data_IF_677713012415
#
_entry.id   IF_677713012415
#
_cell.length_a   1.000
_cell.length_b   1.000
_cell.length_c   1.000
_cell.angle_alpha   90.00
_cell.angle_beta   90.00
_cell.angle_gamma   90.00
#
_symmetry.space_group_name_H-M   'P 1'
#
loop_
_entity.id
_entity.type
_entity.pdbx_description
1 polymer ?
#
# COMPACT_ATOMS: atom_id res chain seq x y z
N UNK A 1 28.87 -6.82 -10.50
CA UNK A 1 27.67 -6.96 -9.08
C UNK A 1 26.50 -7.63 -9.69
N UNK A 2 26.51 -9.12 -9.21
CA UNK A 2 25.48 -9.98 -9.18
C UNK A 2 24.02 -8.73 -8.63
N UNK A 3 22.80 -9.23 -9.56
CA UNK A 3 21.57 -9.16 -9.46
C UNK A 3 21.59 -9.39 -7.67
N UNK A 4 20.62 -8.83 -6.87
CA UNK A 4 20.46 -9.03 -5.57
C UNK A 4 20.06 -10.65 -6.01
N UNK A 5 19.60 -11.19 -4.70
CA UNK A 5 19.09 -12.35 -4.66
C UNK A 5 17.50 -12.26 -4.40
N UNK A 6 16.84 -12.34 -5.06
CA UNK A 6 15.33 -12.00 -5.12
C UNK A 6 14.80 -12.05 -3.93
N UNK A 7 13.80 -11.14 -3.49
CA UNK A 7 13.57 -11.29 -1.87
C UNK A 7 12.43 -12.35 -2.16
N UNK A 8 12.23 -12.88 -0.99
CA UNK A 8 11.33 -14.16 -0.22
C UNK A 8 10.43 -13.25 -0.14
N UNK A 9 9.07 -12.35 -0.71
CA UNK A 9 8.08 -11.51 -0.62
C UNK A 9 7.48 -12.27 0.47
N UNK A 10 7.25 -13.84 0.51
CA UNK A 10 6.38 -14.31 1.19
C UNK A 10 6.83 -14.39 2.89
N UNK A 11 8.03 -14.51 2.93
CA UNK A 11 9.21 -14.58 4.40
C UNK A 11 8.60 -13.13 4.71
N UNK A 12 9.04 -12.13 3.61
CA UNK A 12 8.79 -10.22 4.40
C UNK A 12 7.82 -10.20 4.80
N UNK A 13 6.78 -10.41 3.83
CA UNK A 13 5.29 -9.91 4.03
C UNK A 13 4.79 -10.74 5.43
N UNK A 14 5.10 -12.08 6.15
CA UNK A 14 5.46 -12.67 7.38
C UNK A 14 5.61 -11.34 8.52
N UNK A 15 7.42 -10.86 8.43
CA UNK A 15 7.89 -9.95 9.19
C UNK A 15 6.86 -8.66 8.88
N UNK A 16 6.13 -8.12 8.30
CA UNK A 16 5.60 -6.60 8.04
C UNK A 16 4.74 -6.91 9.06
N UNK A 17 3.47 -8.40 8.74
CA UNK A 17 2.49 -8.44 10.10
C UNK A 17 2.93 -8.50 11.45
N UNK A 18 4.23 -9.10 11.34
CA UNK A 18 4.84 -9.12 12.80
C UNK A 18 5.00 -7.61 13.94
N UNK A 19 5.41 -6.97 12.73
CA UNK A 19 5.73 -5.09 13.16
C UNK A 19 4.50 -4.61 13.29
N UNK A 20 3.35 -4.69 12.39
CA UNK A 20 2.32 -4.18 12.57
C UNK A 20 1.26 -4.92 14.25
N UNK A 21 1.62 -5.85 14.23
CA UNK A 21 1.69 -6.35 15.42
C UNK A 21 2.01 -5.63 16.87
N UNK A 22 3.26 -5.49 16.52
CA UNK A 22 4.47 -5.41 17.59
C UNK A 22 4.06 -3.53 17.78
N UNK A 23 3.72 -2.57 16.85
CA UNK A 23 3.35 -1.17 16.49
C UNK A 23 1.73 -1.45 17.32
N UNK A 24 0.39 -2.08 16.78
CA UNK A 24 -0.61 -2.15 17.29
C UNK A 24 -0.67 -2.61 19.07
N UNK A 25 0.60 -3.55 19.65
CA UNK A 25 0.88 -3.29 21.23
C UNK A 25 1.36 -2.11 21.63
N UNK A 26 1.63 -1.45 21.34
CA UNK A 26 2.33 -0.28 22.00
C UNK A 26 0.95 0.71 22.45
N UNK A 27 1.77 1.75 23.07
CA UNK A 27 0.61 2.77 23.93
C UNK A 27 -0.44 3.52 23.17
N UNK A 28 -0.39 3.92 21.82
CA UNK A 28 -1.94 3.98 21.08
C UNK A 28 -2.16 3.45 20.07
N UNK A 29 -1.64 2.02 20.40
CA UNK A 29 -2.48 0.84 19.23
C UNK A 29 -2.23 1.78 17.49
N UNK A 30 -3.05 1.17 16.62
CA UNK A 30 -2.87 1.68 15.27
C UNK A 30 -4.10 1.17 14.39
N UNK A 31 -4.06 1.57 13.22
CA UNK A 31 -5.01 1.21 12.13
C UNK A 31 -4.53 -0.14 11.62
N UNK A 32 -4.78 -1.23 12.62
CA UNK A 32 -4.42 -2.69 12.38
C UNK A 32 -4.97 -3.33 10.69
N UNK A 33 -6.60 -3.47 10.57
CA UNK A 33 -6.89 -3.97 9.71
C UNK A 33 -6.89 -3.44 8.39
N UNK A 34 -6.80 -2.08 7.90
CA UNK A 34 -6.36 -1.68 7.20
C UNK A 34 -5.04 -1.54 6.35
N UNK A 35 -3.95 -2.06 7.46
CA UNK A 35 -2.71 -2.41 7.22
C UNK A 35 -2.22 -3.27 7.05
N UNK A 36 -2.69 -4.37 7.69
CA UNK A 36 -2.24 -6.05 7.36
C UNK A 36 -3.59 -6.37 5.36
N UNK A 37 -4.05 -5.41 5.41
CA UNK A 37 -4.88 -5.60 4.02
C UNK A 37 -4.01 -5.31 2.70
N UNK A 38 -3.18 -4.31 3.42
CA UNK A 38 -1.64 -3.58 2.47
C UNK A 38 -0.67 -4.45 2.19
N UNK A 39 -0.12 -5.72 3.39
CA UNK A 39 0.98 -5.98 3.54
C UNK A 39 1.85 -6.81 2.26
N UNK A 40 1.15 -7.32 1.27
CA UNK A 40 1.39 -7.65 -0.10
C UNK A 40 1.56 -6.92 -1.29
N UNK A 41 0.63 -5.73 -1.01
CA UNK A 41 0.77 -4.71 -2.34
C UNK A 41 1.82 -3.82 -2.15
N UNK A 42 1.94 -3.85 -0.73
CA UNK A 42 3.32 -2.69 -0.51
C UNK A 42 4.85 -3.54 -0.19
N UNK A 43 4.56 -4.83 -0.11
CA UNK A 43 6.14 -5.89 -0.36
C UNK A 43 6.09 -6.15 -1.95
N UNK A 44 4.79 -6.46 -2.61
CA UNK A 44 5.74 -6.18 -3.87
C UNK A 44 6.07 -5.19 -4.99
N UNK A 45 5.61 -4.05 -4.39
CA UNK A 45 5.77 -2.47 -4.93
C UNK A 45 7.09 -2.43 -4.26
N UNK A 46 7.77 -2.96 -2.69
CA UNK A 46 8.63 -2.47 -2.67
C UNK A 46 10.21 -3.10 -2.65
N UNK A 47 9.93 -4.78 -2.96
CA UNK A 47 10.58 -5.25 -2.93
C UNK A 47 11.06 -6.16 -4.27
N UNK A 48 10.36 -5.97 -5.41
CA UNK A 48 9.90 -6.34 -6.67
C UNK A 48 10.04 -5.56 -7.58
N UNK A 49 9.06 -4.48 -7.56
CA UNK A 49 8.28 -3.94 -8.70
C UNK A 49 9.14 -2.14 -8.83
N UNK A 50 8.96 -1.16 -7.64
CA UNK A 50 9.91 -0.04 -7.64
C UNK A 50 11.17 -0.07 -7.72
N UNK A 51 11.73 1.19 -8.77
CA UNK A 51 13.36 1.27 -8.91
C UNK A 51 13.92 2.16 -7.33
N UNK A 52 14.34 1.62 -6.51
CA UNK A 52 14.22 2.43 -4.89
C UNK A 52 15.56 1.68 -4.38
N UNK A 53 16.53 2.55 -3.93
CA UNK A 53 17.50 2.30 -3.31
C UNK A 53 17.45 2.79 -1.88
N UNK A 54 17.71 1.87 -0.65
CA UNK A 54 16.99 2.60 0.76
C UNK A 54 18.71 3.67 0.92
N UNK A 55 19.51 3.20 0.96
CA UNK A 55 20.77 3.88 1.06
C UNK A 55 21.21 5.48 0.14
N UNK A 56 19.81 5.49 -1.03
CA UNK A 56 20.06 6.75 -1.86
C UNK A 56 18.27 7.32 -1.53
N UNK A 57 17.77 7.51 -0.28
CA UNK A 57 16.11 7.62 -0.33
C UNK A 57 15.90 9.14 -1.03
N UNK A 58 16.57 10.05 -1.28
CA UNK A 58 15.99 10.91 -2.34
C UNK A 58 17.08 10.98 -3.55
N UNK A 59 17.37 9.63 -4.27
CA UNK A 59 17.71 9.54 -5.35
C UNK A 59 16.70 10.59 -6.38
N UNK A 60 16.80 11.50 -7.42
CA UNK A 60 15.79 12.15 -8.37
C UNK A 60 15.52 10.91 -9.30
N UNK A 61 16.34 9.38 -9.44
CA UNK A 61 15.50 8.38 -10.80
C UNK A 61 14.98 7.46 -10.19
N UNK A 62 14.35 7.57 -8.58
CA UNK A 62 13.87 6.54 -7.94
C UNK A 62 12.25 6.83 -8.26
N UNK A 63 11.46 5.81 -8.20
CA UNK A 63 10.25 5.56 -8.22
C UNK A 63 9.66 6.45 -7.03
N UNK A 64 8.46 6.76 -7.09
CA UNK A 64 7.25 7.64 -6.47
C UNK A 64 6.54 6.78 -5.89
N UNK A 65 6.30 6.59 -4.30
CA UNK A 65 4.90 6.51 -3.87
C UNK A 65 4.36 7.48 -2.74
N UNK A 66 2.93 7.06 -3.23
CA UNK A 66 1.95 8.28 -2.47
C UNK A 66 1.08 7.83 -1.91
N UNK A 67 1.41 6.90 -0.56
CA UNK A 67 -0.27 6.46 0.24
C UNK A 67 -1.32 7.51 0.56
N UNK A 68 -2.13 7.19 -0.02
CA UNK A 68 -3.52 7.99 -0.12
C UNK A 68 -4.01 7.13 1.41
N UNK A 69 -4.60 6.11 1.32
CA UNK A 69 -5.01 5.70 2.90
C UNK A 69 -4.19 5.89 3.57
N UNK A 70 -3.74 6.83 4.31
CA UNK A 70 -2.68 7.59 5.27
C UNK A 70 -2.51 6.65 6.43
N UNK A 71 -3.45 6.28 7.04
CA UNK A 71 -3.82 5.67 7.77
C UNK A 71 -3.77 3.69 8.16
N UNK A 72 -3.05 3.95 6.80
CA UNK A 72 -1.97 2.28 6.53
C UNK A 72 -0.70 2.49 6.89
N UNK A 73 -0.16 3.69 7.52
CA UNK A 73 1.42 4.02 7.70
C UNK A 73 1.76 2.80 8.64
N UNK A 74 1.92 2.15 9.11
CA UNK A 74 2.18 1.56 10.08
C UNK A 74 3.04 0.07 9.21
N UNK A 75 1.94 -0.40 8.23
CA UNK A 75 2.03 -1.43 7.25
C UNK A 75 3.33 -0.76 6.46
N UNK A 76 3.29 0.57 6.13
CA UNK A 76 4.34 1.73 5.22
C UNK A 76 5.22 1.09 6.00
N UNK A 77 5.83 1.83 7.45
CA UNK A 77 6.74 1.72 8.08
C UNK A 77 7.48 0.27 8.36
N UNK A 78 6.57 -0.82 8.57
CA UNK A 78 7.30 -2.15 8.65
C UNK A 78 8.11 -2.59 6.95
N UNK A 79 7.16 -2.32 5.83
CA UNK A 79 8.41 -2.43 4.64
C UNK A 79 8.98 -1.57 4.52
N UNK A 80 9.29 -0.05 4.84
CA UNK A 80 10.52 0.52 4.69
C UNK A 80 11.32 0.09 5.64
N UNK A 81 10.88 -0.01 6.98
CA UNK A 81 12.36 -0.79 8.12
C UNK A 81 12.66 -2.08 7.25
N UNK A 82 11.88 -3.23 6.87
CA UNK A 82 12.81 -4.51 6.03
C UNK A 82 13.19 -3.92 5.08
N UNK A 83 12.98 -2.94 4.32
CA UNK A 83 13.67 -2.79 2.92
C UNK A 83 14.65 -2.34 3.17
N UNK A 84 15.02 -1.97 4.59
CA UNK A 84 16.52 -0.73 5.13
C UNK A 84 16.70 0.65 4.76
N UNK A 85 15.30 1.46 5.22
CA UNK A 85 15.46 2.63 4.98
C UNK A 85 15.79 3.54 5.84
N UNK A 86 15.31 2.69 7.76
CA UNK A 86 15.33 2.66 8.61
C UNK A 86 15.97 1.45 9.33
N UNK A 87 16.31 1.51 10.84
CA UNK A 87 16.49 0.29 11.91
C UNK A 87 15.06 -0.09 11.74
N UNK A 88 15.28 -1.55 12.03
CA UNK A 88 14.02 -2.11 12.49
C UNK A 88 13.55 -2.16 13.91
N UNK A 89 14.65 -1.87 14.44
CA UNK A 89 14.42 -1.50 15.85
C UNK A 89 13.61 -0.04 16.52
N UNK A 90 13.54 0.65 15.01
CA UNK A 90 13.23 1.98 15.55
C UNK A 90 11.35 1.53 15.76
N UNK A 91 11.07 0.38 14.80
CA UNK A 91 9.59 0.50 14.65
C UNK A 91 9.07 0.47 16.33
N UNK A 92 9.64 0.05 17.28
CA UNK A 92 9.67 0.27 18.72
C UNK A 92 8.89 1.86 19.29
N UNK A 93 9.35 2.50 18.90
CA UNK A 93 8.86 4.03 19.27
C UNK A 93 8.11 4.65 18.09
N UNK A 94 7.40 3.61 17.74
CA UNK A 94 5.82 4.26 17.00
C UNK A 94 4.98 4.92 17.85
N UNK A 95 4.79 5.73 16.97
CA UNK A 95 3.31 6.75 18.18
C UNK A 95 3.87 7.25 19.23
N UNK A 96 5.65 7.09 19.56
CA UNK A 96 5.71 7.57 21.68
C UNK A 96 6.15 9.25 21.30
N UNK A 97 6.17 9.74 22.30
CA UNK A 97 6.88 11.43 21.88
C UNK A 97 8.03 11.64 21.96
N UNK A 98 8.11 12.58 20.55
CA UNK A 98 9.43 12.75 19.73
C UNK A 98 9.51 11.50 18.71
N UNK A 99 8.38 10.55 18.55
CA UNK A 99 9.15 9.43 17.37
C UNK A 99 8.57 10.73 16.19
N UNK A 100 8.99 9.95 14.52
CA UNK A 100 8.88 10.35 13.61
C UNK A 100 7.70 9.32 13.61
N UNK A 101 7.60 8.38 13.57
CA UNK A 101 6.82 7.27 13.18
C UNK A 101 5.42 7.20 13.70
N UNK A 102 4.80 8.09 13.36
CA UNK A 102 2.69 8.64 14.00
C UNK A 102 2.38 7.63 13.34
N UNK A 103 0.82 8.09 13.52
CA UNK A 103 -0.33 7.24 12.72
C UNK A 103 -0.52 7.37 11.43
N UNK A 104 -0.02 8.49 10.74
CA UNK A 104 0.05 8.91 9.61
C UNK A 104 1.74 9.03 9.29
N UNK A 105 1.80 8.84 7.46
CA UNK A 105 3.11 8.78 7.13
C UNK A 105 3.73 10.69 7.25
N UNK A 106 4.29 10.94 7.60
CA UNK A 106 5.62 12.16 7.77
C UNK A 106 6.61 11.84 6.76
N UNK A 107 6.98 13.21 5.87
CA UNK A 107 8.11 13.36 5.26
C UNK A 107 9.91 13.28 6.31
N UNK A 108 9.28 13.40 7.43
CA UNK A 108 10.64 12.94 8.28
C UNK A 108 10.91 11.60 8.54
N UNK A 109 10.14 10.71 8.01
CA UNK A 109 10.51 9.08 7.69
C UNK A 109 11.27 8.99 6.27
N UNK A 110 12.60 8.17 6.40
CA UNK A 110 12.91 8.49 5.02
C UNK A 110 12.18 7.10 4.06
N UNK A 111 12.16 7.56 2.59
CA UNK A 111 10.71 6.69 1.61
C UNK A 111 9.89 6.94 2.31
N UNK A 112 9.22 7.72 2.56
CA UNK A 112 7.67 8.54 2.73
C UNK A 112 7.96 10.37 2.07
N UNK A 113 7.62 10.61 0.59
CA UNK A 113 7.50 11.64 -0.59
C UNK A 113 6.25 12.13 0.12
N UNK A 114 5.39 12.23 0.80
CA UNK A 114 4.22 13.64 1.08
C UNK A 114 3.64 12.67 2.36
N UNK A 115 3.50 13.68 3.68
CA UNK A 115 2.74 13.61 4.21
C UNK A 115 0.97 13.36 3.71
N UNK A 116 0.56 12.03 4.35
CA UNK A 116 -0.99 12.29 3.83
C UNK A 116 -2.18 11.60 5.27
N UNK A 117 -3.36 11.34 4.97
CA UNK A 117 -4.33 11.38 6.21
C UNK A 117 -5.55 11.98 6.11
N UNK A 118 -5.44 12.87 5.65
CA UNK A 118 -6.68 13.22 4.49
C UNK A 118 -7.13 12.27 3.13
N UNK A 119 -8.46 12.01 3.70
CA UNK A 119 -8.54 11.31 2.45
C UNK A 119 -8.77 11.31 1.05
N UNK A 120 -8.76 11.14 -0.09
CA UNK A 120 -9.25 11.71 -1.31
C UNK A 120 -7.94 12.90 -1.92
N UNK A 121 -6.71 12.98 -1.23
CA UNK A 121 -5.77 13.79 -1.59
C UNK A 121 -4.64 12.81 -2.29
N UNK A 122 -4.26 11.83 -1.77
CA UNK A 122 -3.51 11.28 -2.16
C UNK A 122 -3.14 10.73 -4.06
N UNK A 123 -4.37 10.77 -4.63
CA UNK A 123 -3.95 10.69 -5.89
C UNK A 123 -3.76 12.36 -6.58
N UNK A 124 -4.23 13.22 -6.17
CA UNK A 124 -3.85 14.51 -6.93
C UNK A 124 -2.91 14.69 -6.45
N UNK A 125 -2.06 14.09 -5.40
CA UNK A 125 -0.26 14.37 -5.41
C UNK A 125 0.02 13.55 -6.07
N UNK A 126 -0.20 12.63 -6.16
CA UNK A 126 0.26 11.53 -7.46
C UNK A 126 0.42 12.06 -8.52
N UNK A 127 -0.69 12.85 -8.85
CA UNK A 127 -0.49 13.39 -10.09
C UNK A 127 0.36 14.32 -10.59
N UNK A 128 0.59 15.12 -9.40
CA UNK A 128 1.51 16.11 -9.57
C UNK A 128 3.01 15.68 -9.68
N UNK A 129 3.40 14.63 -8.74
CA UNK A 129 4.41 13.69 -9.09
C UNK A 129 4.68 13.37 -10.23
N UNK A 130 3.92 12.68 -11.07
CA UNK A 130 3.66 12.28 -12.45
C UNK A 130 3.83 13.12 -13.13
N UNK A 131 3.48 14.50 -13.19
CA UNK A 131 3.22 15.90 -14.08
C UNK A 131 4.85 16.10 -14.30
N UNK A 132 5.20 16.22 -13.29
CA UNK A 132 6.94 17.15 -12.78
C UNK A 132 7.77 16.40 -13.52
N UNK A 133 7.48 14.61 -13.89
CA UNK A 133 8.10 14.36 -14.58
C UNK A 133 7.68 12.91 -14.59
N UNK A 134 8.04 13.09 -16.42
CA UNK A 134 7.31 11.45 -16.78
C UNK A 134 7.85 10.06 -16.82
N UNK A 135 9.33 10.36 -16.93
CA UNK A 135 10.13 9.27 -16.94
C UNK A 135 9.70 8.27 -15.60
N UNK A 136 9.71 9.49 -14.54
CA UNK A 136 9.81 8.70 -13.18
C UNK A 136 7.97 8.00 -13.31
N UNK A 137 8.23 6.71 -12.74
CA UNK A 137 7.25 6.01 -12.17
C UNK A 137 6.51 6.47 -11.06
N UNK A 138 5.08 6.75 -10.65
CA UNK A 138 4.28 7.08 -9.90
C UNK A 138 2.88 6.25 -9.24
N UNK A 139 3.01 5.78 -7.93
CA UNK A 139 2.01 4.86 -7.67
C UNK A 139 1.31 5.44 -6.17
N UNK A 140 -0.35 5.83 -6.54
CA UNK A 140 -0.65 5.94 -5.92
C UNK A 140 -1.66 4.74 -4.94
N UNK A 141 -1.54 4.54 -3.39
CA UNK A 141 -2.31 3.46 -3.00
C UNK A 141 -3.12 4.05 -2.38
N UNK A 142 -4.62 3.81 -2.63
CA UNK A 142 -6.04 4.23 -1.85
C UNK A 142 -6.88 2.94 -1.42
N UNK A 143 -7.27 3.56 -0.57
CA UNK A 143 -8.46 2.56 0.05
C UNK A 143 -9.65 2.69 -0.48
N UNK A 144 -10.61 1.33 -0.33
CA UNK A 144 -11.76 1.52 -0.92
C UNK A 144 -12.90 2.34 -0.72
N UNK A 145 -12.90 2.94 0.90
CA UNK A 145 -13.90 3.87 1.03
C UNK A 145 -13.55 5.68 0.86
N UNK A 146 -11.74 5.81 0.61
CA UNK A 146 -11.20 6.94 0.25
C UNK A 146 -12.05 7.10 -1.38
N UNK A 147 -12.10 5.81 -2.00
CA UNK A 147 -12.93 6.45 -3.25
C UNK A 147 -14.33 7.11 -3.25
N UNK A 148 -15.37 7.12 -2.18
CA UNK A 148 -16.24 8.00 -1.92
C UNK A 148 -16.16 9.31 -1.69
N UNK A 149 -14.35 9.55 -1.63
CA UNK A 149 -14.10 11.00 -1.74
C UNK A 149 -13.95 11.72 -3.07
N UNK A 150 -15.19 12.89 -3.24
CA UNK A 150 -14.97 13.44 -5.05
C UNK A 150 -13.86 13.65 -5.28
N UNK A 151 -13.09 14.35 -4.44
CA UNK A 151 -11.38 14.73 -5.10
C UNK A 151 -10.67 13.58 -5.70
N UNK A 152 -10.71 12.55 -5.38
CA UNK A 152 -10.53 11.33 -5.84
C UNK A 152 -10.84 11.08 -7.61
N UNK A 153 -11.98 11.31 -7.46
CA UNK A 153 -12.70 11.27 -9.20
C UNK A 153 -11.95 12.50 -9.85
N UNK A 154 -12.37 13.82 -9.49
CA UNK A 154 -11.43 14.72 -10.19
C UNK A 154 -9.99 14.83 -10.68
N UNK A 155 -9.48 14.03 -9.62
CA UNK A 155 -8.03 13.98 -9.68
C UNK A 155 -7.89 12.59 -11.08
N UNK A 156 -8.92 11.58 -11.11
CA UNK A 156 -8.71 10.79 -12.10
C UNK A 156 -9.27 11.05 -13.30
N UNK A 157 -9.93 12.10 -13.33
CA UNK A 157 -10.45 12.74 -15.04
C UNK A 157 -8.87 13.82 -15.25
N UNK A 158 -8.46 14.26 -14.21
CA UNK A 158 -6.98 15.00 -14.29
C UNK A 158 -5.80 13.78 -15.39
N UNK A 159 -5.89 12.79 -14.55
CA UNK A 159 -5.06 11.72 -14.73
C UNK A 159 -5.11 11.31 -16.25
N UNK A 160 -6.20 10.94 -16.71
CA UNK A 160 -6.80 10.98 -18.08
C UNK A 160 -6.23 11.86 -18.68
N UNK A 161 -7.01 13.16 -18.82
CA UNK A 161 -6.55 13.66 -19.64
C UNK A 161 -5.13 14.48 -20.08
N UNK A 162 -4.27 14.58 -18.95
CA UNK A 162 -3.18 15.34 -18.95
C UNK A 162 -2.21 14.06 -19.23
N UNK A 163 -2.74 12.84 -19.42
CA UNK A 163 -2.05 11.71 -20.10
C UNK A 163 -1.05 11.07 -19.23
N UNK A 164 -1.48 10.89 -18.08
CA UNK A 164 -0.34 10.32 -17.07
C UNK A 164 -0.40 8.75 -16.98
N UNK A 165 0.21 8.50 -18.28
CA UNK A 165 0.82 6.97 -18.37
C UNK A 165 1.63 6.12 -17.56
N UNK A 166 2.57 6.82 -16.82
CA UNK A 166 3.62 6.92 -15.53
C UNK A 166 3.20 6.56 -14.72
N UNK A 167 1.55 7.21 -14.32
CA UNK A 167 0.92 7.01 -13.28
C UNK A 167 -0.09 5.60 -12.38
N UNK A 168 -0.26 4.93 -11.85
CA UNK A 168 -0.75 3.64 -11.36
C UNK A 168 -1.24 3.80 -9.90
N UNK A 169 -2.41 3.86 -10.29
CA UNK A 169 -3.27 3.87 -8.94
C UNK A 169 -3.74 2.37 -8.38
N UNK A 170 -3.16 1.64 -7.33
CA UNK A 170 -3.73 0.45 -6.45
C UNK A 170 -4.66 0.52 -5.92
N UNK A 171 -5.72 0.18 -5.70
CA UNK A 171 -6.85 0.01 -5.04
C UNK A 171 -6.71 -0.97 -4.23
N UNK A 172 -6.60 -0.96 -2.66
CA UNK A 172 -7.14 -1.91 -1.76
C UNK A 172 -8.58 -1.74 -1.54
N UNK A 173 -9.20 -2.73 -2.23
CA UNK A 173 -10.52 -2.90 -2.48
C UNK A 173 -11.20 -3.89 -1.18
N UNK A 174 -10.68 -3.64 -0.14
CA UNK A 174 -11.15 -4.76 0.92
C UNK A 174 -12.40 -4.64 1.59
N UNK A 175 -13.25 -3.67 0.58
CA UNK A 175 -14.91 -3.68 1.34
C UNK A 175 -15.66 -3.13 2.44
N UNK A 176 -14.26 -2.77 3.19
CA UNK A 176 -14.98 -2.71 4.87
C UNK A 176 -14.13 -1.09 5.13
N UNK A 177 -15.13 -0.25 5.18
CA UNK A 177 -14.41 1.45 6.08
C UNK A 177 -15.08 1.18 7.54
N UNK A 178 -14.84 2.58 8.01
CA UNK A 178 -14.77 2.62 9.77
C UNK A 178 -16.47 1.97 9.95
N UNK A 179 -17.18 3.11 9.33
CA UNK A 179 -18.57 2.58 9.57
C UNK A 179 -19.24 1.27 9.22
N UNK A 180 -18.71 0.62 8.41
CA UNK A 180 -18.97 -0.79 7.91
C UNK A 180 -18.79 -0.98 6.35
N UNK A 181 -19.74 -2.02 5.75
CA UNK A 181 -19.37 -2.45 4.08
C UNK A 181 -19.54 -1.06 3.16
N UNK A 182 -18.25 -0.85 2.59
CA UNK A 182 -18.73 0.14 1.72
C UNK A 182 -19.61 0.68 0.77
N UNK A 183 -20.18 -1.02 0.11
CA UNK A 183 -21.66 -0.61 -0.53
C UNK A 183 -22.85 0.18 0.34
N UNK A 184 -22.88 -0.16 1.68
CA UNK A 184 -24.01 0.68 2.26
C UNK A 184 -23.75 2.10 2.70
N UNK A 185 -22.80 2.50 2.76
CA UNK A 185 -22.82 4.01 2.89
C UNK A 185 -22.86 4.59 1.51
N UNK A 186 -21.35 4.36 0.54
CA UNK A 186 -21.73 4.73 -0.81
C UNK A 186 -21.71 4.03 -1.94
N UNK A 187 -22.07 3.05 -2.45
CA UNK A 187 -21.97 2.22 -3.54
C UNK A 187 -20.71 2.60 -4.53
N UNK A 188 -19.97 1.52 -4.56
CA UNK A 188 -18.87 1.69 -5.59
C UNK A 188 -18.87 1.20 -6.74
N UNK A 189 -19.71 0.11 -6.48
CA UNK A 189 -19.76 -1.04 -7.42
C UNK A 189 -20.84 -0.38 -9.17
N UNK A 190 -20.45 -0.59 -10.37
CA UNK A 190 -19.11 -1.41 -10.76
C UNK A 190 -18.02 -0.84 -10.84
N UNK A 191 -17.15 -0.67 -10.25
CA UNK A 191 -15.58 -0.31 -9.65
C UNK A 191 -14.83 -0.01 -11.05
N UNK A 192 -14.75 -1.11 -11.50
CA UNK A 192 -13.71 -1.23 -12.97
C UNK A 192 -14.30 -0.32 -13.64
N UNK A 193 -15.51 -0.21 -13.95
CA UNK A 193 -16.32 0.67 -15.00
C UNK A 193 -16.49 1.68 -15.05
N UNK A 194 -16.32 2.45 -13.97
CA UNK A 194 -15.99 3.71 -13.52
C UNK A 194 -14.73 4.04 -13.70
N UNK A 195 -13.51 3.59 -13.48
CA UNK A 195 -12.04 3.94 -13.79
C UNK A 195 -12.08 3.78 -15.26
N UNK A 196 -12.26 2.93 -16.15
CA UNK A 196 -12.64 3.19 -17.12
C UNK A 196 -13.27 4.20 -18.11
N UNK A 197 -14.46 4.48 -17.49
CA UNK A 197 -15.29 5.67 -17.73
C UNK A 197 -14.39 7.12 -17.57
N UNK A 198 -13.55 7.23 -16.81
CA UNK A 198 -12.65 8.24 -16.58
C UNK A 198 -11.64 7.88 -17.66
N UNK A 199 -11.54 6.94 -18.52
CA UNK A 199 -10.15 6.99 -19.23
C UNK A 199 -8.67 6.09 -19.10
N UNK A 200 -8.88 5.68 -17.87
CA UNK A 200 -8.04 4.74 -17.06
C UNK A 200 -7.79 2.96 -17.46
N UNK A 201 -6.94 2.32 -17.79
CA UNK A 201 -6.46 0.69 -17.91
C UNK A 201 -6.64 0.42 -17.11
N UNK A 202 -7.53 -0.77 -16.93
CA UNK A 202 -8.05 -1.15 -15.28
C UNK A 202 -7.93 -2.45 -15.38
N UNK A 203 -7.15 -3.04 -14.51
CA UNK A 203 -6.79 -4.61 -13.81
C UNK A 203 -7.22 -4.88 -12.71
N UNK A 204 -7.62 -5.80 -12.66
CA UNK A 204 -8.30 -7.10 -11.87
C UNK A 204 -7.73 -7.67 -10.79
N UNK A 205 -7.70 -8.11 -9.74
CA UNK A 205 -6.68 -8.97 -9.16
C UNK A 205 -6.97 -9.46 -7.87
N UNK A 206 -6.45 -10.77 -7.40
CA UNK A 206 -6.27 -10.87 -5.79
C UNK A 206 -5.31 -10.36 -5.69
N UNK A 207 -5.49 -9.47 -4.44
CA UNK A 207 -4.46 -8.26 -3.51
C UNK A 207 -3.78 -9.23 -2.61
N UNK A 208 -4.10 -10.36 -2.63
CA UNK A 208 -3.02 -11.60 -1.63
C UNK A 208 -1.70 -12.65 -2.49
N UNK A 209 -2.28 -12.39 -3.83
CA UNK A 209 -1.31 -13.51 -4.42
C UNK A 209 -0.07 -12.74 -5.30
N UNK A 210 0.96 -12.56 -4.77
CA UNK A 210 2.28 -11.96 -5.30
C UNK A 210 2.64 -12.15 -7.08
N UNK A 211 2.19 -12.94 -7.63
CA UNK A 211 2.26 -13.23 -8.85
C UNK A 211 1.39 -12.55 -10.03
N UNK A 212 0.20 -12.28 -9.35
CA UNK A 212 -0.99 -11.77 -10.02
C UNK A 212 -0.55 -9.94 -9.72
N UNK A 213 -0.60 -9.60 -8.11
CA UNK A 213 0.23 -8.31 -8.11
C UNK A 213 1.44 -8.21 -9.19
N UNK A 214 2.30 -8.78 -8.79
CA UNK A 214 3.62 -8.72 -9.69
C UNK A 214 3.13 -8.49 -11.48
N UNK A 215 2.24 -9.26 -12.01
CA UNK A 215 1.71 -9.08 -13.09
C UNK A 215 1.04 -8.23 -13.73
N UNK A 216 0.30 -7.62 -12.50
CA UNK A 216 0.02 -6.07 -12.32
C UNK A 216 0.10 -4.91 -12.36
N UNK A 217 1.36 -4.83 -11.85
CA UNK A 217 1.97 -3.81 -11.02
C UNK A 217 3.54 -3.08 -12.14
N UNK A 218 3.69 -4.99 -12.80
CA UNK A 218 5.04 -4.57 -13.62
C UNK A 218 5.18 -3.68 -14.92
N UNK A 219 6.20 -3.15 -15.07
CA UNK A 219 6.40 -2.02 -16.07
C UNK A 219 6.10 -3.05 -17.78
N UNK A 220 4.93 -2.38 -18.33
CA UNK A 220 5.04 -2.85 -20.07
C UNK A 220 4.57 -4.50 -19.86
N UNK A 221 3.41 -4.75 -18.81
CA UNK A 221 2.37 -5.92 -19.34
C UNK A 221 1.62 -6.00 -20.26
N UNK A 222 2.19 -4.99 -21.09
CA UNK A 222 1.32 -4.85 -22.73
C UNK A 222 2.29 -3.99 -23.33
N UNK A 223 3.55 -3.48 -23.48
CA UNK A 223 4.48 -3.51 -24.05
C UNK A 223 5.88 -3.51 -23.72
N UNK A 224 6.71 -4.22 -25.31
CA UNK A 224 8.04 -4.55 -24.96
C UNK A 224 9.02 -3.35 -24.87
N UNK A 225 9.04 -2.45 -24.20
CA UNK A 225 10.19 -1.39 -24.33
C UNK A 225 10.22 -0.77 -22.99
N UNK A 226 10.92 -1.20 -22.21
CA UNK A 226 10.93 -0.27 -20.54
C UNK A 226 10.79 0.99 -20.53
N UNK A 227 9.77 1.53 -21.53
CA UNK A 227 9.52 3.43 -21.31
C UNK A 227 8.70 3.22 -19.80
N UNK A 228 9.12 3.84 -18.82
CA UNK A 228 8.24 4.57 -17.67
C UNK A 228 6.90 5.14 -17.75
N UNK A 229 6.67 5.89 -18.96
CA UNK A 229 5.09 6.08 -19.34
C UNK A 229 4.96 4.37 -20.59
N UNK A 230 3.43 4.57 -20.12
CA UNK A 230 2.31 3.97 -21.29
C UNK A 230 2.71 4.22 -22.93
N UNK A 231 2.67 3.58 -24.02
CA UNK A 231 2.30 4.34 -25.22
C UNK A 231 1.03 4.57 -25.35
N UNK A 232 0.15 4.54 -25.11
CA UNK A 232 -1.20 5.28 -24.87
C UNK A 232 -1.35 6.12 -24.06
N UNK A 233 -0.32 6.48 -23.59
CA UNK A 233 -0.19 7.57 -22.21
C UNK A 233 -1.55 7.46 -21.63
N UNK A 234 -2.11 6.54 -21.65
CA UNK A 234 -3.33 6.41 -20.10
C UNK A 234 -2.72 5.74 -19.01
N UNK A 235 -2.98 6.22 -18.23
CA UNK A 235 -2.92 6.06 -16.16
C UNK A 235 -3.35 4.44 -16.12
N UNK A 236 -2.69 3.96 -15.12
CA UNK A 236 -3.81 2.60 -14.98
C UNK A 236 -3.86 2.27 -13.47
N UNK A 237 -5.23 1.65 -13.48
CA UNK A 237 -5.88 1.45 -12.39
C UNK A 237 -6.06 -0.02 -11.50
N UNK A 238 -5.70 -0.06 -10.93
CA UNK A 238 -5.38 -2.04 -10.29
C UNK A 238 -6.23 -2.19 -9.30
N UNK A 239 -6.80 -2.64 -9.46
CA UNK A 239 -8.29 -3.20 -8.10
C UNK A 239 -7.39 -4.19 -7.50
N UNK A 240 -6.88 -4.71 -6.61
CA UNK A 240 -6.78 -5.50 -5.79
C UNK A 240 -7.70 -5.65 -4.34
N UNK A 241 -8.55 -7.04 -5.05
CA UNK A 241 -9.18 -7.73 -4.22
C UNK A 241 -8.43 -8.39 -3.13
N UNK A 242 -8.75 -7.58 -1.59
CA UNK A 242 -8.15 -7.77 -0.37
C UNK A 242 -9.09 -8.43 0.74
N UNK A 243 -8.57 -8.64 2.23
CA UNK A 243 -9.47 -8.52 3.02
C UNK A 243 -8.94 -7.68 4.30
N UNK A 244 -9.35 -7.17 4.62
CA UNK A 244 -9.22 -5.98 5.79
C UNK A 244 -8.73 -6.89 7.40
N UNK A 245 -7.94 -6.97 7.59
CA UNK A 245 -7.00 -8.16 9.26
C UNK A 245 -6.80 -8.70 8.31
N UNK A 246 -6.11 -8.91 7.47
CA UNK A 246 -5.87 -10.94 6.59
C UNK A 246 -4.66 -11.00 7.00
N UNK A 247 -5.09 -12.62 7.64
CA UNK A 247 -3.46 -13.34 8.59
C UNK A 247 -4.04 -13.36 9.90
N UNK A 248 -5.02 -12.23 10.62
CA UNK A 248 -5.36 -12.47 12.00
C UNK A 248 -6.81 -13.16 12.02
N UNK A 249 -7.21 -14.19 12.42
CA UNK A 249 -8.68 -14.74 12.15
C UNK A 249 -9.25 -13.78 13.36
N UNK A 250 -9.20 -12.79 14.32
CA UNK A 250 -9.76 -12.63 15.23
C UNK A 250 -10.12 -10.97 14.69
N UNK A 251 -9.51 -10.22 13.77
CA UNK A 251 -9.82 -9.08 13.10
C UNK A 251 -10.02 -9.48 11.46
N UNK A 252 -9.68 -9.98 11.11
CA UNK A 252 -10.15 -10.71 9.16
C UNK A 252 -11.21 -10.56 9.16
N UNK A 253 -11.77 -9.52 8.20
CA UNK A 253 -13.00 -9.56 7.61
C UNK A 253 -14.20 -8.68 8.90
N UNK A 254 -13.60 -8.10 9.85
CA UNK A 254 -14.26 -7.17 10.57
C UNK A 254 -14.59 -5.67 10.85
N UNK A 255 -15.49 -4.87 10.88
CA UNK A 255 -15.40 -3.67 10.42
C UNK A 255 -14.90 -3.18 11.50
N UNK A 256 -14.64 -3.84 13.18
CA UNK A 256 -13.84 -3.54 14.40
C UNK A 256 -12.53 -3.61 14.68
N UNK A 257 -12.14 -4.19 13.42
CA UNK A 257 -10.73 -3.91 13.48
C UNK A 257 -9.97 -2.91 12.72
N UNK A 258 -10.76 -1.82 12.28
CA UNK A 258 -10.28 -0.54 11.79
C UNK A 258 -9.18 0.26 12.61
N UNK A 259 -9.42 0.33 13.67
CA UNK A 259 -8.36 0.82 14.72
C UNK A 259 -8.50 -0.23 15.87
N UNK A 260 -6.94 -0.38 16.63
CA UNK A 260 -6.94 -1.39 17.48
C UNK A 260 -5.70 -0.93 18.40
N UNK A 261 -5.94 -1.06 19.38
CA UNK A 261 -5.33 -1.25 20.68
C UNK A 261 -4.92 -2.42 21.50
N UNK A 262 -3.47 -3.59 21.02
CA UNK A 262 -3.83 -4.44 21.40
C UNK A 262 -3.33 -4.87 23.17
N UNK A 263 -3.73 -5.33 23.84
CA UNK A 263 -3.50 -5.72 25.03
C UNK A 263 -1.58 -6.70 24.86
N UNK A 264 -0.97 -6.61 25.98
CA UNK A 264 -0.28 -7.73 25.72
C UNK A 264 -0.22 -9.37 25.70
N UNK A 265 -0.99 -9.59 26.53
CA UNK A 265 -1.96 -11.22 25.00
C UNK A 265 -2.51 -11.41 24.22
N UNK A 266 -2.60 -10.24 23.87
CA UNK A 266 -3.60 -10.25 22.46
C UNK A 266 -2.54 -10.24 21.39
N UNK A 267 -1.58 -9.02 21.15
CA UNK A 267 -0.32 -9.26 21.06
C UNK A 267 0.34 -10.84 20.90
N UNK A 268 0.55 -11.29 21.95
CA UNK A 268 1.40 -12.41 21.83
C UNK A 268 0.66 -13.25 20.86
N UNK A 269 -0.76 -13.55 21.20
CA UNK A 269 -1.75 -14.37 20.56
C UNK A 269 -1.86 -13.99 19.28
N UNK A 270 -1.62 -12.97 18.54
CA UNK A 270 -1.37 -12.24 17.50
C UNK A 270 -0.15 -13.02 16.57
N UNK A 271 0.88 -12.50 17.11
CA UNK A 271 2.33 -13.06 16.79
C UNK A 271 2.32 -14.54 16.75
N UNK A 272 1.79 -15.57 18.04
CA UNK A 272 1.84 -17.00 17.63
C UNK A 272 0.99 -17.38 16.30
N UNK A 273 0.05 -16.77 15.82
CA UNK A 273 -0.79 -17.28 15.15
C UNK A 273 0.09 -16.71 13.69
N UNK A 274 0.39 -15.62 13.57
CA UNK A 274 0.91 -15.47 12.32
C UNK A 274 2.30 -16.47 12.42
N UNK A 275 3.08 -16.56 13.52
CA UNK A 275 3.93 -17.44 14.05
C UNK A 275 4.00 -18.98 13.16
N UNK A 276 2.78 -20.00 13.67
CA UNK A 276 1.80 -20.61 13.38
C UNK A 276 1.59 -20.96 12.07
N UNK A 277 0.86 -19.84 10.87
CA UNK A 277 0.92 -19.68 9.56
C UNK A 277 1.95 -19.99 8.96
N UNK A 278 2.85 -19.10 9.17
CA UNK A 278 4.08 -19.46 8.42
C UNK A 278 5.13 -20.40 8.76
N UNK A 279 4.83 -21.40 9.13
CA UNK A 279 5.12 -22.47 9.67
C UNK A 279 4.48 -23.79 8.45
N UNK A 280 3.27 -23.50 8.64
CA UNK A 280 2.26 -24.19 7.48
C UNK A 280 2.62 -24.11 5.74
N UNK A 281 3.46 -22.75 5.65
CA UNK A 281 3.29 -22.04 4.53
C UNK A 281 4.60 -22.27 3.96
N UNK A 282 5.53 -22.66 4.99
CA UNK A 282 6.96 -23.07 4.50
C UNK A 282 7.01 -24.79 4.70
N UNK A 283 6.17 -25.83 5.41
CA UNK A 283 6.22 -26.77 5.27
C UNK A 283 5.81 -27.52 4.10
N UNK A 284 6.76 -28.30 3.33
CA UNK A 284 7.26 -28.66 2.47
C UNK A 284 5.78 -29.74 1.57
#
# INVERSE_FOLDING_TARGET
MGAPARADLAATAHRVREHIVGMCGGPEGGHLGGSMSLVEILTVLYFDVMRIDPRRPAAADRDILVLGKGHGAICLYGVLAERGFFPVGELAEYARPGSRLMGHPVRAVPGVEMPTGSLGHGLALANGFALADRDRRCFAVLGDGELQEGSVWEAAMASAALGLGNLTAVIDRNRLQITGPTEDAIGLEPLADRWRSFGWSVREVDGHDFAALRGALAPGASGANGSAARRDGRPVAVIAHTVKGRGLPSVEAKTRSHYAKLSGRQADRSLAVLRARRRREEAP
#
